data_IF_900957397356
#
_entry.id   IF_900957397356
#
_cell.length_a   1.000
_cell.length_b   1.000
_cell.length_c   1.000
_cell.angle_alpha   90.00
_cell.angle_beta   90.00
_cell.angle_gamma   90.00
#
_symmetry.space_group_name_H-M   'P 1'
#
loop_
_entity.id
_entity.type
_entity.pdbx_description
1 polymer ?
#
# COMPACT_ATOMS: atom_id res chain seq x y z
N UNK A 1 32.06 -32.61 -5.41
CA UNK A 1 30.55 -32.19 -4.90
C UNK A 1 30.85 -31.50 -3.51
N UNK A 2 31.11 -31.70 -2.35
CA UNK A 2 31.21 -30.78 -1.31
C UNK A 2 31.47 -29.34 -1.41
N UNK A 3 32.31 -29.13 -2.19
CA UNK A 3 33.31 -28.15 -2.32
C UNK A 3 32.81 -26.68 -3.27
N UNK A 4 32.01 -27.08 -3.76
CA UNK A 4 30.73 -26.54 -5.01
C UNK A 4 29.76 -26.22 -4.45
N UNK A 5 29.01 -27.26 -3.27
CA UNK A 5 27.71 -26.84 -2.56
C UNK A 5 28.38 -25.56 -1.58
N UNK A 6 29.09 -25.80 -0.77
CA UNK A 6 29.85 -24.49 -0.04
C UNK A 6 29.66 -23.08 -0.74
N UNK A 7 30.87 -23.36 -1.56
CA UNK A 7 30.27 -21.42 -2.54
C UNK A 7 29.23 -21.77 -2.75
N UNK A 8 28.22 -22.32 -3.14
CA UNK A 8 26.81 -22.03 -3.78
C UNK A 8 26.16 -21.39 -2.00
N UNK A 9 26.48 -22.18 -1.05
CA UNK A 9 26.02 -21.86 -0.09
C UNK A 9 26.34 -20.34 0.84
N UNK A 10 27.78 -20.03 0.05
CA UNK A 10 28.34 -18.50 0.54
C UNK A 10 27.68 -17.78 -0.15
N UNK A 11 27.46 -17.92 -1.52
CA UNK A 11 27.02 -17.07 -2.58
C UNK A 11 25.49 -16.73 -2.48
N UNK A 12 25.14 -17.74 -1.85
CA UNK A 12 23.17 -17.43 -1.68
C UNK A 12 23.12 -16.50 -0.38
N UNK A 13 24.20 -17.09 0.77
CA UNK A 13 24.13 -16.73 2.16
C UNK A 13 24.16 -15.26 1.83
N UNK A 14 25.51 -14.69 1.11
CA UNK A 14 25.78 -13.30 0.71
C UNK A 14 24.98 -12.32 0.06
N UNK A 15 23.75 -12.75 -0.79
CA UNK A 15 22.93 -12.43 -1.29
C UNK A 15 21.93 -12.32 -0.63
N UNK A 16 21.66 -12.94 0.47
CA UNK A 16 20.37 -12.56 1.48
C UNK A 16 20.55 -11.65 2.80
N UNK A 17 22.11 -11.95 2.80
CA UNK A 17 23.23 -10.38 3.51
C UNK A 17 22.50 -9.49 2.78
N UNK A 18 23.03 -9.39 1.81
CA UNK A 18 22.78 -7.88 0.84
C UNK A 18 21.56 -7.78 0.61
N UNK A 19 20.24 -8.64 0.07
CA UNK A 19 19.28 -8.11 0.15
C UNK A 19 18.70 -7.19 1.93
N UNK A 20 18.67 -7.85 2.61
CA UNK A 20 18.35 -7.68 3.71
C UNK A 20 18.72 -5.97 4.20
N UNK A 21 20.37 -5.96 4.49
CA UNK A 21 20.96 -5.35 4.71
C UNK A 21 20.68 -3.55 3.80
N UNK A 22 20.94 -4.03 2.82
CA UNK A 22 20.89 -2.58 1.78
C UNK A 22 19.36 -1.81 1.95
N UNK A 23 17.98 -2.19 2.13
CA UNK A 23 17.15 -1.60 2.09
C UNK A 23 17.62 -0.87 3.59
N UNK A 24 18.19 -1.17 4.93
CA UNK A 24 18.18 -0.47 6.12
C UNK A 24 19.20 0.65 6.02
N UNK A 25 20.13 1.23 4.80
CA UNK A 25 21.19 1.89 4.53
C UNK A 25 20.37 3.12 3.83
N UNK A 26 19.26 3.60 4.12
CA UNK A 26 19.02 4.84 3.62
C UNK A 26 18.72 5.40 1.96
N UNK A 27 19.37 4.60 1.51
CA UNK A 27 19.75 4.55 0.11
C UNK A 27 18.33 4.93 -0.78
N UNK A 28 17.94 6.09 -1.41
CA UNK A 28 16.87 6.33 -1.97
C UNK A 28 16.70 5.84 -3.67
N UNK A 29 17.19 4.55 -3.67
CA UNK A 29 17.62 3.85 -5.05
C UNK A 29 16.24 2.76 -5.35
N UNK A 30 15.69 3.08 -6.46
CA UNK A 30 14.31 2.53 -6.66
C UNK A 30 14.57 0.67 -6.12
N UNK A 31 15.77 0.00 -6.81
CA UNK A 31 15.44 -1.40 -6.76
C UNK A 31 15.97 -2.04 -5.67
N UNK A 32 16.77 -0.89 -4.78
CA UNK A 32 17.04 -1.77 -3.47
C UNK A 32 15.74 -1.28 -2.39
N UNK A 33 15.16 0.06 -2.89
CA UNK A 33 13.87 0.18 -1.80
C UNK A 33 12.94 -1.26 -2.18
N UNK A 34 12.84 -1.86 -3.43
CA UNK A 34 12.44 -2.91 -3.67
C UNK A 34 12.48 -3.98 -3.41
N UNK A 35 13.77 -4.46 -2.90
CA UNK A 35 14.06 -5.65 -1.77
C UNK A 35 13.06 -5.55 -0.85
N UNK A 36 12.36 -4.21 -0.46
CA UNK A 36 11.56 -4.42 0.82
C UNK A 36 10.18 -5.11 0.75
N UNK A 37 9.96 -5.68 -0.56
CA UNK A 37 8.78 -6.30 -0.65
C UNK A 37 8.75 -7.64 -0.70
N UNK A 38 9.73 -8.15 -0.89
CA UNK A 38 10.23 -9.79 -0.70
C UNK A 38 10.71 -10.25 0.41
N UNK A 39 9.95 -9.53 1.56
CA UNK A 39 10.83 -10.03 2.89
C UNK A 39 10.31 -11.36 3.72
N UNK A 40 8.99 -11.86 3.21
CA UNK A 40 8.54 -13.22 3.38
C UNK A 40 9.59 -14.33 2.63
N UNK A 41 9.39 -14.04 1.77
CA UNK A 41 10.51 -14.71 0.61
C UNK A 41 11.81 -14.90 1.20
N UNK A 42 12.53 -13.70 1.32
CA UNK A 42 13.87 -14.09 2.17
C UNK A 42 13.54 -14.78 3.29
N UNK A 43 12.79 -14.38 4.34
CA UNK A 43 12.58 -14.94 5.81
C UNK A 43 12.56 -16.86 5.59
N UNK A 44 11.30 -17.05 4.90
CA UNK A 44 11.75 -18.66 4.44
C UNK A 44 13.07 -19.54 4.04
N UNK A 45 13.77 -18.46 2.43
CA UNK A 45 14.78 -18.83 1.75
C UNK A 45 15.31 -19.39 2.89
N UNK A 46 15.88 -18.22 4.00
CA UNK A 46 17.10 -17.83 4.96
C UNK A 46 16.92 -19.08 5.85
N UNK A 47 15.16 -19.63 6.71
CA UNK A 47 15.44 -20.55 7.13
C UNK A 47 15.71 -21.78 6.93
N UNK A 48 15.39 -22.11 5.41
CA UNK A 48 15.43 -23.56 4.75
C UNK A 48 17.31 -23.70 4.65
N UNK A 49 17.80 -22.06 4.21
CA UNK A 49 18.88 -22.77 3.87
C UNK A 49 19.66 -22.83 5.29
N UNK A 50 18.97 -22.17 6.69
CA UNK A 50 20.07 -22.12 7.90
C UNK A 50 19.97 -23.61 7.70
N UNK A 51 18.84 -23.85 7.85
CA UNK A 51 18.57 -25.45 8.12
C UNK A 51 19.38 -26.96 7.46
N UNK A 52 19.40 -26.53 5.82
CA UNK A 52 20.55 -26.86 5.02
C UNK A 52 22.01 -26.97 5.66
N UNK A 53 22.32 -25.66 5.65
CA UNK A 53 24.11 -25.36 6.35
C UNK A 53 24.16 -26.10 7.48
N UNK A 54 23.39 -25.91 8.73
CA UNK A 54 23.38 -26.90 9.90
C UNK A 54 23.67 -28.04 9.78
N UNK A 55 23.47 -28.97 8.69
CA UNK A 55 23.48 -30.36 8.08
C UNK A 55 24.83 -30.42 7.64
N UNK A 56 25.65 -29.49 7.62
CA UNK A 56 26.73 -29.56 6.50
C UNK A 56 28.03 -29.36 7.46
N UNK A 57 29.47 -30.30 7.64
CA UNK A 57 30.29 -30.15 8.38
C UNK A 57 30.69 -28.97 8.61
N UNK A 58 30.91 -28.12 8.41
CA UNK A 58 31.50 -26.65 7.78
C UNK A 58 30.48 -25.48 7.26
N UNK A 59 29.39 -25.86 7.17
CA UNK A 59 27.99 -25.11 7.15
C UNK A 59 27.67 -23.82 8.66
N UNK A 60 28.39 -24.32 9.94
CA UNK A 60 27.53 -23.44 11.02
C UNK A 60 27.72 -22.07 11.18
N UNK A 61 28.78 -21.56 10.35
CA UNK A 61 28.98 -19.79 10.35
C UNK A 61 28.06 -19.57 9.28
N UNK A 62 27.81 -20.19 8.32
CA UNK A 62 26.49 -19.70 7.12
C UNK A 62 25.23 -20.01 7.96
N UNK A 63 24.87 -21.02 8.71
CA UNK A 63 23.47 -21.73 9.27
C UNK A 63 23.21 -19.95 10.57
N UNK A 64 24.63 -19.65 11.13
CA UNK A 64 24.07 -18.58 12.18
C UNK A 64 23.86 -17.41 11.38
N UNK A 65 24.56 -17.06 10.38
CA UNK A 65 24.10 -15.66 9.44
C UNK A 65 22.90 -16.01 9.02
N UNK A 66 22.40 -16.85 8.40
CA UNK A 66 21.24 -17.07 7.56
C UNK A 66 20.12 -17.42 8.62
N UNK A 67 20.23 -17.67 9.75
CA UNK A 67 19.22 -17.40 11.07
C UNK A 67 19.35 -15.89 11.67
N UNK A 68 20.24 -15.26 11.83
CA UNK A 68 20.32 -13.68 12.16
C UNK A 68 19.64 -12.97 10.81
N UNK A 69 19.77 -13.30 9.94
CA UNK A 69 19.00 -12.59 8.44
C UNK A 69 17.25 -13.27 8.95
N UNK A 70 17.13 -14.41 9.05
CA UNK A 70 15.61 -14.73 9.02
C UNK A 70 15.42 -14.07 10.21
N UNK A 71 15.82 -13.46 11.73
CA UNK A 71 15.16 -12.83 12.81
C UNK A 71 14.88 -11.48 12.46
N UNK A 72 16.16 -10.86 11.46
CA UNK A 72 15.77 -9.36 10.75
C UNK A 72 14.71 -9.41 9.86
N UNK A 73 14.41 -9.95 9.26
CA UNK A 73 13.22 -10.21 8.62
C UNK A 73 11.74 -10.77 9.23
N UNK A 74 11.93 -11.39 10.12
CA UNK A 74 10.86 -11.42 11.41
C UNK A 74 10.66 -10.54 11.87
N UNK A 75 11.59 -9.86 12.69
CA UNK A 75 10.86 -8.43 12.88
C UNK A 75 10.67 -7.64 11.88
N UNK A 76 10.79 -7.51 11.00
CA UNK A 76 9.60 -6.58 9.87
C UNK A 76 8.57 -7.27 10.04
N UNK A 77 8.61 -8.45 9.38
CA UNK A 77 7.17 -9.00 9.22
C UNK A 77 5.92 -9.21 10.45
N UNK A 78 6.57 -8.84 11.75
CA UNK A 78 5.60 -9.49 12.96
C UNK A 78 4.46 -8.36 13.41
N UNK A 79 5.65 -6.96 12.63
CA UNK A 79 4.58 -6.18 12.51
C UNK A 79 3.22 -5.75 12.05
N UNK A 80 3.49 -6.81 10.75
CA UNK A 80 2.09 -6.97 9.77
C UNK A 80 1.19 -7.85 10.36
N UNK A 81 1.55 -8.59 11.39
CA UNK A 81 0.55 -10.22 12.01
C UNK A 81 -0.11 -9.69 12.84
N UNK A 82 -1.22 -10.48 13.57
CA UNK A 82 -2.16 -10.32 14.58
C UNK A 82 -1.24 -10.45 15.88
N UNK A 83 0.29 -10.96 15.65
CA UNK A 83 1.04 -10.89 17.17
C UNK A 83 1.39 -9.24 17.43
N UNK A 84 1.05 -8.66 16.80
CA UNK A 84 1.40 -7.11 17.08
C UNK A 84 0.34 -6.10 17.18
N UNK A 85 0.76 -5.12 18.48
CA UNK A 85 -0.20 -4.64 18.70
C UNK A 85 -0.85 -3.60 17.62
N UNK A 86 -2.30 -3.72 17.98
CA UNK A 86 -3.62 -2.80 17.08
C UNK A 86 -2.74 -1.53 17.09
N UNK A 87 -2.38 -1.50 15.59
CA UNK A 87 -1.96 -0.12 14.84
C UNK A 87 -2.98 1.15 14.69
N UNK A 88 -4.14 0.83 14.97
CA UNK A 88 -5.40 1.37 14.46
C UNK A 88 -6.30 1.49 16.15
N UNK A 89 -6.94 2.56 16.61
CA UNK A 89 -7.40 2.86 17.51
C UNK A 89 -8.94 1.67 16.67
N UNK A 90 -9.56 1.39 18.11
CA UNK A 90 -10.87 0.41 17.80
C UNK A 90 -11.86 1.77 17.91
N UNK A 91 -13.30 1.95 17.42
CA UNK A 91 -13.70 2.87 17.49
C UNK A 91 -14.62 2.50 18.88
N UNK A 92 -15.32 3.79 19.49
CA UNK A 92 -15.96 3.62 20.76
C UNK A 92 -17.27 2.65 20.22
N UNK A 93 -17.92 2.39 21.59
CA UNK A 93 -18.92 1.20 21.01
C UNK A 93 -19.93 2.47 20.71
N UNK A 94 -20.29 3.47 21.30
CA UNK A 94 -21.21 4.37 21.59
C UNK A 94 -20.86 4.86 19.88
N UNK A 95 -20.03 5.27 19.29
CA UNK A 95 -19.45 5.83 17.75
C UNK A 95 -20.13 4.25 16.62
N UNK A 96 -19.89 2.96 17.16
CA UNK A 96 -19.47 1.79 16.64
C UNK A 96 -21.16 1.78 16.07
N UNK A 97 -22.09 2.35 16.99
CA UNK A 97 -23.31 1.28 16.94
C UNK A 97 -24.12 2.75 16.17
N UNK A 98 -23.88 3.85 15.84
CA UNK A 98 -24.51 4.89 15.24
C UNK A 98 -24.06 5.12 13.91
N UNK A 99 -24.55 4.86 12.92
CA UNK A 99 -24.40 4.19 11.52
C UNK A 99 -24.24 5.70 10.63
N UNK A 100 -25.06 6.72 11.79
CA UNK A 100 -24.54 8.16 11.25
C UNK A 100 -23.38 8.59 11.58
N UNK A 101 -22.57 7.91 12.68
CA UNK A 101 -20.88 8.42 12.22
C UNK A 101 -19.97 7.61 11.89
N UNK A 102 -20.84 6.69 10.44
CA UNK A 102 -20.12 5.59 9.58
C UNK A 102 -19.51 6.35 7.74
N UNK A 103 -18.80 6.18 7.75
CA UNK A 103 -18.29 6.54 6.38
C UNK A 103 -17.54 5.21 5.60
N UNK A 104 -17.94 4.81 4.60
CA UNK A 104 -17.78 4.00 3.64
C UNK A 104 -16.82 4.74 2.48
N UNK A 105 -15.37 3.96 2.25
CA UNK A 105 -14.67 4.30 1.14
C UNK A 105 -14.33 3.20 0.02
N UNK A 106 -14.60 3.61 -1.05
CA UNK A 106 -13.77 2.98 -2.25
C UNK A 106 -12.49 3.64 -2.37
N UNK A 107 -11.22 2.61 -2.30
CA UNK A 107 -9.78 3.41 -3.19
C UNK A 107 -9.55 2.54 -4.40
N UNK A 108 -9.52 3.41 -5.72
CA UNK A 108 -9.12 2.33 -6.67
C UNK A 108 -7.79 2.90 -7.61
N UNK A 109 -6.53 2.20 -7.92
CA UNK A 109 -5.59 2.78 -8.85
C UNK A 109 -6.42 2.41 -10.28
N UNK A 110 -7.26 2.59 -11.30
CA UNK A 110 -7.38 2.84 -12.19
C UNK A 110 -6.60 2.43 -13.31
N UNK A 111 -5.33 2.67 -13.38
CA UNK A 111 -4.26 2.66 -13.93
C UNK A 111 -4.30 3.41 -15.32
N UNK A 112 -3.92 4.70 -15.74
CA UNK A 112 -4.75 5.41 -16.33
C UNK A 112 -4.64 4.92 -18.08
N UNK A 113 -3.76 3.64 -18.45
CA UNK A 113 -3.64 3.18 -19.54
C UNK A 113 -4.82 2.38 -19.69
N UNK A 114 -5.99 2.10 -18.80
CA UNK A 114 -7.23 1.29 -18.47
C UNK A 114 -8.06 1.41 -19.44
N UNK A 115 -8.92 1.50 -19.83
CA UNK A 115 -10.14 1.97 -20.40
C UNK A 115 -11.32 1.32 -20.05
N UNK A 116 -11.42 0.34 -19.16
CA UNK A 116 -12.75 -0.46 -18.92
C UNK A 116 -12.60 0.53 -17.63
N UNK A 117 -14.13 1.33 -18.06
CA UNK A 117 -14.66 2.22 -17.06
C UNK A 117 -15.44 1.75 -16.71
N UNK A 118 -16.28 0.90 -17.22
CA UNK A 118 -17.56 0.24 -16.73
C UNK A 118 -17.22 -0.83 -15.48
N UNK A 119 -16.47 -1.49 -15.67
CA UNK A 119 -16.04 -2.27 -14.76
C UNK A 119 -15.67 -1.50 -13.15
N UNK A 120 -15.16 0.14 -13.16
CA UNK A 120 -15.21 0.79 -11.80
C UNK A 120 -16.69 1.69 -11.68
N UNK A 121 -17.16 2.01 -12.59
CA UNK A 121 -18.54 1.78 -12.38
C UNK A 121 -19.94 1.32 -12.11
N UNK A 122 -19.86 -0.19 -12.75
CA UNK A 122 -20.65 -1.33 -11.76
C UNK A 122 -19.80 -1.78 -10.72
N UNK A 123 -18.98 -1.47 -10.16
CA UNK A 123 -18.04 -1.53 -8.98
C UNK A 123 -18.95 -0.11 -7.58
N UNK A 124 -18.72 0.78 -8.20
CA UNK A 124 -19.23 2.00 -7.75
C UNK A 124 -20.46 1.76 -7.09
N UNK A 125 -21.70 1.28 -8.38
CA UNK A 125 -23.30 1.32 -7.94
C UNK A 125 -23.32 -0.04 -7.17
N UNK A 126 -22.45 -0.91 -7.54
CA UNK A 126 -22.87 -2.13 -6.67
C UNK A 126 -22.33 -1.99 -4.83
N UNK A 127 -20.96 -1.52 -4.52
CA UNK A 127 -20.71 -1.01 -3.72
C UNK A 127 -21.26 -0.11 -2.76
N UNK A 128 -22.40 1.02 -3.32
CA UNK A 128 -22.86 2.37 -3.23
C UNK A 128 -21.83 3.26 -1.83
N UNK A 129 -20.30 3.26 -2.41
CA UNK A 129 -19.70 3.97 -0.73
C UNK A 129 -19.89 5.28 -0.69
N UNK A 130 -19.62 5.80 0.12
CA UNK A 130 -19.75 6.93 0.46
C UNK A 130 -18.87 8.02 0.11
N UNK A 131 -17.74 7.75 -0.74
CA UNK A 131 -17.02 8.39 -0.82
C UNK A 131 -16.14 7.11 -2.02
N UNK A 132 -15.91 7.38 -3.31
CA UNK A 132 -14.59 7.32 -4.12
C UNK A 132 -13.75 7.77 -4.06
N UNK A 133 -12.60 7.45 -3.99
CA UNK A 133 -11.23 7.84 -4.68
C UNK A 133 -10.41 7.36 -5.50
N UNK A 134 -10.00 7.51 -6.85
CA UNK A 134 -9.57 6.97 -7.74
C UNK A 134 -8.34 7.72 -8.29
N UNK A 135 -7.29 7.00 -8.37
CA UNK A 135 -6.38 7.87 -8.75
C UNK A 135 -5.64 6.92 -9.78
N UNK A 136 -4.27 7.62 -10.41
CA UNK A 136 -4.05 7.61 -12.07
C UNK A 136 -5.24 7.79 -13.05
N UNK A 137 -6.12 8.93 -13.04
CA UNK A 137 -6.97 9.72 -13.70
C UNK A 137 -6.37 10.16 -14.86
N UNK A 138 -6.86 10.18 -16.01
CA UNK A 138 -6.75 11.44 -16.69
C UNK A 138 -8.04 12.08 -16.87
N UNK A 139 -8.50 12.86 -18.17
CA UNK A 139 -9.67 13.53 -18.25
C UNK A 139 -10.64 12.24 -18.90
N UNK A 140 -10.43 11.65 -19.97
CA UNK A 140 -11.20 10.62 -20.20
C UNK A 140 -11.98 9.71 -18.95
N UNK A 141 -11.25 9.61 -18.08
CA UNK A 141 -11.62 8.70 -16.88
C UNK A 141 -12.72 9.54 -15.78
N UNK A 142 -12.42 10.73 -15.78
CA UNK A 142 -13.26 11.98 -15.09
C UNK A 142 -14.64 11.69 -15.85
N UNK A 143 -14.53 12.32 -17.33
CA UNK A 143 -15.64 12.38 -17.93
C UNK A 143 -16.58 11.29 -18.06
N UNK A 144 -15.70 9.98 -18.04
CA UNK A 144 -16.43 8.69 -17.90
C UNK A 144 -17.26 8.48 -16.83
N UNK A 145 -16.49 8.83 -15.55
CA UNK A 145 -17.09 8.46 -13.92
C UNK A 145 -18.22 9.52 -13.99
N UNK A 146 -18.05 10.61 -14.52
CA UNK A 146 -18.93 11.91 -14.11
C UNK A 146 -20.00 12.01 -14.95
N UNK A 147 -20.27 11.28 -16.46
CA UNK A 147 -21.45 11.14 -17.04
C UNK A 147 -22.38 10.14 -16.41
N UNK A 148 -21.73 9.18 -15.86
CA UNK A 148 -22.83 7.71 -15.21
C UNK A 148 -22.99 8.14 -13.59
N UNK A 149 -21.98 8.77 -13.14
CA UNK A 149 -22.12 9.03 -11.56
C UNK A 149 -22.54 10.28 -10.51
N UNK A 150 -22.37 11.55 -11.77
CA UNK A 150 -22.68 12.88 -10.92
C UNK A 150 -24.10 12.91 -10.40
N UNK A 151 -25.24 12.13 -11.04
CA UNK A 151 -26.31 12.42 -10.26
C UNK A 151 -26.37 11.62 -8.96
N UNK A 152 -25.52 10.73 -8.62
CA UNK A 152 -25.27 10.10 -7.34
C UNK A 152 -24.38 10.34 -6.31
N UNK A 153 -23.18 10.73 -6.97
CA UNK A 153 -22.12 11.50 -5.98
C UNK A 153 -22.23 13.18 -6.58
N UNK A 154 -22.85 13.95 -5.98
CA UNK A 154 -22.78 15.85 -6.27
C UNK A 154 -21.97 16.25 -5.69
N UNK A 155 -20.58 15.71 -5.30
CA UNK A 155 -19.23 17.02 -4.71
C UNK A 155 -18.20 15.83 -5.34
N UNK A 156 -17.34 16.79 -6.29
CA UNK A 156 -16.12 16.55 -7.18
C UNK A 156 -15.19 17.02 -6.56
N UNK A 157 -13.87 16.64 -6.55
CA UNK A 157 -12.69 17.18 -6.57
C UNK A 157 -12.21 16.62 -7.83
N UNK A 158 -11.88 17.30 -8.93
CA UNK A 158 -11.20 16.51 -10.09
C UNK A 158 -9.73 16.64 -10.37
N UNK A 159 -8.32 16.18 -10.53
CA UNK A 159 -7.46 16.57 -10.43
C UNK A 159 -6.93 15.73 -11.67
N UNK A 160 -7.11 15.81 -13.12
CA UNK A 160 -7.22 15.09 -14.48
C UNK A 160 -5.29 15.13 -14.51
N UNK A 161 -4.35 14.09 -15.02
CA UNK A 161 -2.94 14.32 -14.86
C UNK A 161 -2.83 13.58 -16.11
N UNK A 162 -2.08 13.46 -17.26
CA UNK A 162 -1.38 12.74 -18.59
C UNK A 162 -0.33 11.74 -17.57
N UNK A 163 0.44 12.42 -16.61
CA UNK A 163 1.48 11.66 -16.15
C UNK A 163 1.01 10.59 -15.08
N UNK A 164 0.23 10.00 -15.20
CA UNK A 164 -0.11 8.75 -14.14
C UNK A 164 -0.65 9.38 -12.76
N UNK A 165 -0.85 10.15 -12.53
CA UNK A 165 -0.66 11.36 -11.14
C UNK A 165 -2.09 11.93 -10.99
N UNK A 166 -2.78 11.85 -11.84
CA UNK A 166 -4.30 12.30 -11.76
C UNK A 166 -4.94 11.42 -10.63
N UNK A 167 -5.67 12.77 -10.01
CA UNK A 167 -6.80 12.15 -8.99
C UNK A 167 -7.97 12.65 -8.82
N UNK A 168 -9.31 11.51 -8.64
CA UNK A 168 -10.46 12.38 -8.50
C UNK A 168 -11.04 11.32 -7.33
N UNK A 169 -11.71 12.53 -6.65
CA UNK A 169 -12.54 12.30 -5.42
C UNK A 169 -13.97 12.89 -5.68
N UNK A 170 -14.62 11.85 -5.14
CA UNK A 170 -16.51 11.98 -5.72
C UNK A 170 -17.23 11.39 -4.50
N UNK A 171 -18.12 12.34 -3.85
CA UNK A 171 -18.97 11.75 -2.39
C UNK A 171 -20.37 11.89 -2.59
N UNK A 172 -21.28 11.25 -1.94
CA UNK A 172 -22.48 11.58 -1.64
C UNK A 172 -22.39 12.36 -0.65
N UNK A 173 -21.51 12.65 0.50
CA UNK A 173 -21.58 13.47 1.55
C UNK A 173 -21.03 15.13 1.13
N UNK A 174 -21.17 16.00 2.11
CA UNK A 174 -20.83 17.05 1.18
C UNK A 174 -19.09 17.40 1.57
N UNK A 175 -18.44 17.72 0.71
CA UNK A 175 -17.34 17.73 0.77
C UNK A 175 -16.73 19.49 1.36
N UNK A 176 -15.68 19.67 2.20
CA UNK A 176 -15.49 21.47 2.45
C UNK A 176 -13.94 21.09 2.47
N UNK A 177 -13.54 22.52 2.51
CA UNK A 177 -11.75 22.80 2.59
C UNK A 177 -10.92 21.63 1.75
N UNK A 178 -11.64 21.50 0.44
CA UNK A 178 -10.97 21.00 -0.53
C UNK A 178 -9.81 21.94 -1.03
N UNK A 179 -8.68 21.34 -0.96
CA UNK A 179 -7.10 21.82 -1.33
C UNK A 179 -6.22 20.90 -1.86
N UNK A 180 -5.43 21.17 -3.26
CA UNK A 180 -4.94 20.43 -4.13
C UNK A 180 -3.52 20.96 -4.15
N UNK A 181 -2.61 19.88 -3.32
CA UNK A 181 -1.07 20.65 -2.82
C UNK A 181 -0.55 19.88 -3.61
N UNK A 182 0.85 19.62 -4.17
CA UNK A 182 2.09 19.32 -4.51
C UNK A 182 3.41 19.19 -3.44
N UNK A 183 2.99 18.28 -2.59
CA UNK A 183 3.26 18.26 -1.12
C UNK A 183 5.16 17.72 -1.61
N UNK A 184 5.44 16.20 -2.21
CA UNK A 184 6.07 16.16 -1.94
C UNK A 184 7.24 16.76 -3.30
N UNK A 185 6.85 16.01 -4.55
CA UNK A 185 7.34 16.23 -6.20
C UNK A 185 6.34 16.89 -6.88
N UNK A 186 6.89 18.10 -7.29
CA UNK A 186 6.18 18.78 -8.22
C UNK A 186 5.71 18.18 -9.66
N UNK A 187 4.63 18.38 -9.93
CA UNK A 187 3.61 17.29 -10.87
C UNK A 187 2.82 16.67 -10.32
N UNK A 188 3.06 15.95 -8.84
CA UNK A 188 2.28 15.11 -8.18
C UNK A 188 1.55 15.65 -7.22
N UNK A 189 -0.02 15.70 -7.34
CA UNK A 189 -1.14 16.16 -6.48
C UNK A 189 -0.83 15.55 -5.29
N UNK A 190 -1.46 15.85 -4.64
CA UNK A 190 -2.40 15.03 -3.12
C UNK A 190 -3.77 16.32 -2.92
N UNK A 191 -4.29 15.60 -2.33
CA UNK A 191 -5.70 16.36 -2.72
C UNK A 191 -6.02 15.86 -0.96
N UNK A 192 -6.38 17.69 -0.18
CA UNK A 192 -7.08 17.22 1.49
C UNK A 192 -7.89 17.90 1.06
N UNK A 193 -9.27 17.45 1.66
CA UNK A 193 -10.51 17.16 2.24
C UNK A 193 -11.13 16.98 3.42
N UNK A 194 -12.45 17.47 4.11
CA UNK A 194 -13.06 17.27 4.98
C UNK A 194 -14.55 16.64 4.52
N UNK A 195 -15.35 15.24 5.00
CA UNK A 195 -16.27 15.29 4.79
C UNK A 195 -17.46 15.11 5.82
N UNK A 196 -18.06 15.78 5.78
CA UNK A 196 -19.48 15.69 6.67
C UNK A 196 -20.08 14.51 6.82
N UNK A 197 -20.22 14.15 8.05
CA UNK A 197 -21.30 12.68 8.34
C UNK A 197 -22.51 13.38 8.49
N UNK A 198 -23.47 12.04 8.20
CA UNK A 198 -24.57 12.21 8.77
C UNK A 198 -25.14 12.60 10.12
N UNK A 199 -23.97 12.55 11.11
CA UNK A 199 -23.49 12.83 12.66
C UNK A 199 -23.26 14.13 12.67
N UNK A 200 -23.13 14.75 11.78
CA UNK A 200 -22.65 15.80 11.97
C UNK A 200 -20.87 15.87 12.08
N UNK A 201 -20.56 15.43 12.51
CA UNK A 201 -18.78 15.31 12.57
C UNK A 201 -17.88 14.80 11.11
N UNK A 202 -17.26 15.61 11.33
CA UNK A 202 -16.20 16.02 9.81
C UNK A 202 -15.09 14.76 9.62
N UNK A 203 -14.64 14.01 8.73
CA UNK A 203 -13.59 13.12 8.61
C UNK A 203 -12.81 14.10 7.71
N UNK A 204 -11.50 13.97 8.34
CA UNK A 204 -10.93 14.43 7.07
C UNK A 204 -9.83 13.59 6.03
N UNK A 205 -10.17 13.51 5.01
CA UNK A 205 -9.18 12.88 3.93
C UNK A 205 -8.15 13.20 2.87
N UNK A 206 -6.76 12.49 3.08
CA UNK A 206 -5.66 12.71 2.36
C UNK A 206 -5.68 11.81 1.10
N UNK A 207 -5.84 12.19 -0.08
CA UNK A 207 -5.31 11.22 -1.47
C UNK A 207 -3.95 11.91 -1.55
N UNK A 208 -2.81 10.34 -1.66
CA UNK A 208 -1.71 11.15 -2.65
C UNK A 208 -1.11 9.50 -3.29
#
# INVERSE_FOLDING_TARGET
MIVYLQWVLIGLTSVLVASTVLPLSGVRFGAIRGLSFFRLQFFWLAVVLAAIALLLPQGRWAGLVLAAVALVQLGYIVKFTRFWRRQSLGADRALAADKRSHISLLAANVKQSNRDYDALIALVRRQRPDVVMAVEVDQPWIDALESELAGEYPDWIKVPKDNTYGICVMSRLPLSEAEVREVVTQGVPSVRTAVTLGSGAQVRLYVV
#
